data_IF_179192985067
#
_entry.id   IF_179192985067
#
_cell.length_a   1.000
_cell.length_b   1.000
_cell.length_c   1.000
_cell.angle_alpha   90.00
_cell.angle_beta   90.00
_cell.angle_gamma   90.00
#
_symmetry.space_group_name_H-M   'P 1'
#
loop_
_entity.id
_entity.type
_entity.pdbx_description
1 polymer ?
#
# COMPACT_ATOMS: atom_id res chain seq x y z
N UNK A 1 5.41 10.73 -5.32
CA UNK A 1 5.21 9.34 -4.22
C UNK A 1 5.22 8.63 -4.77
N UNK A 2 3.75 8.32 -5.18
CA UNK A 2 3.72 6.11 -5.84
C UNK A 2 4.80 6.52 -6.93
N UNK A 3 4.61 7.17 -8.06
CA UNK A 3 5.74 7.33 -8.92
C UNK A 3 7.35 6.84 -8.26
N UNK A 4 8.01 7.25 -7.08
CA UNK A 4 8.92 7.26 -6.52
C UNK A 4 9.43 6.25 -5.94
N UNK A 5 8.19 5.35 -5.81
CA UNK A 5 8.12 3.88 -4.56
C UNK A 5 8.34 3.05 -6.22
N UNK A 6 7.32 3.02 -7.48
CA UNK A 6 7.70 2.22 -8.49
C UNK A 6 8.60 2.61 -9.05
N UNK A 7 9.94 4.08 -9.06
CA UNK A 7 11.23 3.74 -9.67
C UNK A 7 12.03 2.86 -8.42
N UNK A 8 12.01 2.74 -7.52
CA UNK A 8 12.47 2.07 -6.59
C UNK A 8 12.34 0.57 -6.24
N UNK A 9 11.34 0.04 -7.08
CA UNK A 9 10.67 -1.13 -7.35
C UNK A 9 11.78 -1.81 -8.14
N UNK A 10 11.93 -0.76 -9.53
CA UNK A 10 12.54 -1.24 -10.51
C UNK A 10 13.98 -1.08 -10.53
N UNK A 11 14.01 -0.22 -9.98
CA UNK A 11 15.96 -0.67 -9.50
C UNK A 11 16.30 -1.61 -8.60
N UNK A 12 15.34 -2.34 -7.86
CA UNK A 12 15.47 -3.56 -7.30
C UNK A 12 15.35 -5.31 -7.94
N UNK A 13 15.39 -4.53 -9.39
CA UNK A 13 14.93 -5.20 -10.22
C UNK A 13 14.20 -6.40 -10.45
N UNK A 14 12.91 -5.82 -10.13
CA UNK A 14 11.57 -6.27 -9.91
C UNK A 14 10.90 -6.03 -11.68
N UNK A 15 10.57 -6.57 -12.08
CA UNK A 15 9.64 -6.59 -13.91
C UNK A 15 8.28 -7.16 -13.64
N UNK A 16 7.47 -6.55 -14.20
CA UNK A 16 5.99 -6.54 -14.68
C UNK A 16 4.83 -6.70 -13.09
N UNK A 17 5.52 -5.83 -12.66
CA UNK A 17 4.51 -5.80 -11.33
C UNK A 17 3.22 -4.60 -11.45
N UNK A 18 2.52 -5.22 -10.26
CA UNK A 18 1.05 -4.37 -10.13
C UNK A 18 0.91 -4.13 -8.90
N UNK A 19 -0.32 -2.93 -8.77
CA UNK A 19 -0.91 -2.36 -7.51
C UNK A 19 -2.24 -2.84 -7.01
N UNK A 20 -2.19 -3.63 -5.68
CA UNK A 20 -3.62 -3.60 -5.86
C UNK A 20 -3.84 -2.62 -4.22
N UNK A 21 -4.78 -1.69 -4.20
CA UNK A 21 -5.03 -0.57 -3.24
C UNK A 21 -6.18 -1.59 -2.56
N UNK A 22 -6.42 -1.66 -1.59
CA UNK A 22 -8.00 -1.71 -0.68
C UNK A 22 -8.46 -1.07 0.41
N UNK A 23 -9.36 -0.74 0.71
CA UNK A 23 -9.79 0.20 1.77
C UNK A 23 -9.39 -0.55 3.31
N UNK A 24 -9.07 0.19 3.94
CA UNK A 24 -8.41 -0.42 5.23
C UNK A 24 -9.78 -1.26 6.21
N UNK A 25 -9.99 -2.03 6.56
CA UNK A 25 -10.71 -2.52 7.46
C UNK A 25 -10.67 -1.77 8.61
N UNK A 26 -12.25 -2.05 9.11
CA UNK A 26 -11.87 -1.37 10.65
C UNK A 26 -11.16 -2.58 11.69
N UNK A 27 -10.81 -3.53 11.94
CA UNK A 27 -10.09 -4.24 12.98
C UNK A 27 -8.42 -4.16 12.75
N UNK A 28 -8.27 -3.51 11.26
CA UNK A 28 -7.29 -3.17 10.98
C UNK A 28 -7.05 -1.98 11.18
N UNK A 29 -7.67 -0.90 10.75
CA UNK A 29 -7.70 0.62 11.48
C UNK A 29 -7.35 0.80 13.02
N UNK A 30 -8.58 -0.04 13.71
CA UNK A 30 -8.07 -0.28 15.48
C UNK A 30 -6.57 0.06 15.89
N UNK A 31 -5.44 -1.04 14.94
CA UNK A 31 -4.44 -1.44 16.02
C UNK A 31 -3.53 0.24 15.76
N UNK A 32 -4.06 1.19 14.63
CA UNK A 32 -3.34 2.48 14.70
C UNK A 32 -3.94 3.80 15.70
N UNK A 33 -4.96 3.13 16.75
CA UNK A 33 -5.36 3.94 17.58
C UNK A 33 -6.14 5.18 17.63
N UNK A 34 -6.61 5.44 16.68
CA UNK A 34 -7.62 6.24 16.12
C UNK A 34 -8.88 5.89 16.02
N UNK A 35 -10.09 6.17 15.89
CA UNK A 35 -11.12 6.20 15.84
C UNK A 35 -12.01 5.53 14.34
N UNK A 36 -12.98 5.50 14.43
CA UNK A 36 -13.76 5.60 13.28
C UNK A 36 -13.54 5.79 11.68
N UNK A 37 -12.93 6.66 11.76
CA UNK A 37 -12.24 8.10 10.81
C UNK A 37 -10.75 7.39 10.37
N UNK A 38 -10.25 6.47 11.19
CA UNK A 38 -8.81 6.73 10.47
C UNK A 38 -8.43 5.87 9.16
N UNK A 39 -9.42 5.10 9.07
CA UNK A 39 -9.39 4.41 7.83
C UNK A 39 -9.84 5.23 6.88
N UNK A 40 -10.66 6.31 6.68
CA UNK A 40 -10.47 7.38 5.66
C UNK A 40 -9.55 8.20 5.19
N UNK A 41 -8.58 8.00 6.02
CA UNK A 41 -7.09 8.50 5.85
C UNK A 41 -5.64 7.65 5.72
N UNK A 42 -6.04 6.40 5.86
CA UNK A 42 -5.36 5.36 5.50
C UNK A 42 -5.64 4.38 4.62
N UNK A 43 -4.56 3.76 3.21
CA UNK A 43 -4.77 3.00 2.59
C UNK A 43 -3.70 1.80 2.57
N UNK A 44 -4.35 0.64 2.32
CA UNK A 44 -3.62 -0.81 1.97
C UNK A 44 -3.00 -0.88 0.53
N UNK A 45 -1.84 -0.56 0.48
CA UNK A 45 -1.35 -0.53 -1.46
C UNK A 45 -0.34 -1.63 -1.32
N UNK A 46 -0.31 -2.85 -1.46
CA UNK A 46 0.21 -3.92 -2.54
C UNK A 46 0.99 -4.03 -3.63
N UNK A 47 2.38 -4.34 -3.76
CA UNK A 47 2.93 -4.27 -4.86
C UNK A 47 3.33 -5.79 -4.88
N UNK A 48 3.15 -6.32 -5.95
CA UNK A 48 3.37 -7.51 -6.21
C UNK A 48 4.11 -7.63 -7.77
N UNK A 49 5.44 -8.05 -7.97
CA UNK A 49 6.32 -8.15 -8.88
C UNK A 49 7.09 -9.58 -8.84
N UNK A 50 7.42 -9.67 -9.72
CA UNK A 50 8.19 -11.29 -10.27
C UNK A 50 9.64 -9.92 -10.34
N UNK A 51 10.88 -10.87 -9.85
CA UNK A 51 12.09 -10.59 -9.69
C UNK A 51 13.06 -11.64 -11.26
#
# INVERSE_FOLDING_TARGET
>A
MEEDVKEIIKKAGFTNFFTKSEEVTDPYAKKWGYGLKIKEFIQETMFIGNK
#
